data_IF_269855137265
#
_entry.id   IF_269855137265
#
_cell.length_a   1.000
_cell.length_b   1.000
_cell.length_c   1.000
_cell.angle_alpha   90.00
_cell.angle_beta   90.00
_cell.angle_gamma   90.00
#
_symmetry.space_group_name_H-M   'P 1'
#
loop_
_entity.id
_entity.type
_entity.pdbx_description
1 polymer ?
#
# COMPACT_ATOMS: atom_id res chain seq x y z
N UNK A 1 -9.33 -14.39 -41.08
CA UNK A 1 -9.74 -13.83 -39.63
C UNK A 1 -8.88 -14.61 -38.66
N UNK A 2 -8.25 -14.54 -37.29
CA UNK A 2 -7.47 -14.94 -36.76
C UNK A 2 -8.95 -15.81 -35.39
N UNK A 3 -8.92 -16.00 -35.34
CA UNK A 3 -10.16 -17.06 -34.18
C UNK A 3 -9.50 -16.69 -32.79
N UNK A 4 -10.95 -16.25 -32.47
CA UNK A 4 -10.64 -15.78 -30.98
C UNK A 4 -10.37 -17.28 -29.82
N UNK A 5 -9.35 -16.73 -29.08
CA UNK A 5 -9.08 -17.85 -27.34
C UNK A 5 -10.31 -17.94 -26.54
N UNK A 6 -10.81 -19.44 -27.37
CA UNK A 6 -11.77 -20.07 -26.09
C UNK A 6 -10.52 -20.25 -24.66
N UNK A 7 -10.87 -19.85 -23.85
CA UNK A 7 -10.09 -20.13 -22.73
C UNK A 7 -10.84 -21.41 -22.12
N UNK A 8 -12.15 -20.94 -21.94
CA UNK A 8 -13.19 -21.68 -20.96
C UNK A 8 -14.57 -22.29 -21.96
N UNK A 9 -15.14 -23.48 -21.89
CA UNK A 9 -16.20 -23.28 -21.94
C UNK A 9 -16.96 -24.91 -21.37
N UNK A 10 -18.29 -24.47 -21.04
CA UNK A 10 -19.32 -25.46 -20.45
C UNK A 10 -18.31 -25.86 -19.31
N UNK A 11 -17.67 -24.96 -18.51
CA UNK A 11 -17.48 -25.37 -17.34
C UNK A 11 -15.85 -26.66 -17.70
N UNK A 12 -15.29 -26.43 -18.42
CA UNK A 12 -14.29 -27.14 -19.22
C UNK A 12 -13.20 -26.15 -19.39
N UNK A 13 -11.86 -26.20 -19.89
CA UNK A 13 -11.04 -25.48 -20.06
C UNK A 13 -9.84 -26.40 -20.77
N UNK A 14 -9.40 -26.06 -21.51
CA UNK A 14 -7.92 -26.86 -21.98
C UNK A 14 -6.59 -26.02 -21.82
N UNK A 15 -6.70 -24.82 -21.23
CA UNK A 15 -5.81 -23.97 -20.78
C UNK A 15 -5.27 -24.24 -19.33
N UNK A 16 -3.68 -23.77 -19.35
CA UNK A 16 -3.20 -23.79 -17.60
C UNK A 16 -2.89 -22.37 -17.79
N UNK A 17 -2.49 -21.80 -16.25
CA UNK A 17 -1.72 -20.77 -15.93
C UNK A 17 -0.41 -20.94 -15.90
N UNK A 18 0.48 -20.60 -16.45
CA UNK A 18 1.91 -20.58 -15.79
C UNK A 18 2.37 -19.65 -15.27
N UNK A 19 3.01 -19.75 -13.97
CA UNK A 19 3.33 -18.79 -13.24
C UNK A 19 5.10 -19.39 -12.82
N UNK A 20 5.36 -17.87 -12.35
CA UNK A 20 7.18 -18.43 -12.14
C UNK A 20 6.85 -19.39 -10.65
N UNK A 21 6.31 -19.26 -9.85
CA UNK A 21 6.60 -19.85 -8.59
C UNK A 21 5.43 -20.98 -8.44
N UNK A 22 5.49 -22.20 -7.01
CA UNK A 22 4.09 -22.76 -6.76
C UNK A 22 3.65 -21.56 -5.73
N UNK A 23 1.86 -21.45 -5.39
CA UNK A 23 1.78 -20.40 -4.77
C UNK A 23 1.49 -19.16 -4.85
N UNK A 24 1.77 -18.96 -5.90
CA UNK A 24 2.05 -17.28 -6.55
C UNK A 24 0.44 -16.75 -6.40
N UNK A 25 0.51 -15.45 -5.55
CA UNK A 25 -0.29 -14.66 -5.44
C UNK A 25 -1.31 -14.31 -6.31
N UNK A 26 -1.05 -13.74 -7.95
CA UNK A 26 -1.32 -13.62 -8.89
C UNK A 26 -2.17 -14.52 -9.76
N UNK A 27 -1.49 -15.65 -9.87
CA UNK A 27 -1.94 -16.87 -10.58
C UNK A 27 -2.60 -17.35 -9.73
N UNK A 28 -3.01 -17.29 -8.58
CA UNK A 28 -4.21 -17.72 -7.61
C UNK A 28 -5.21 -16.75 -7.67
N UNK A 29 -5.23 -15.77 -7.30
CA UNK A 29 -6.24 -14.38 -8.22
C UNK A 29 -7.15 -14.97 -8.93
N UNK A 30 -5.74 -15.25 -10.46
CA UNK A 30 -6.70 -15.42 -11.82
C UNK A 30 -7.08 -16.85 -11.91
N UNK A 31 -6.97 -17.95 -11.14
CA UNK A 31 -7.11 -19.35 -10.87
C UNK A 31 -9.18 -18.70 -10.49
N UNK A 32 -9.28 -18.27 -9.22
CA UNK A 32 -10.27 -18.24 -8.48
C UNK A 32 -11.04 -17.18 -9.24
N UNK A 33 -11.05 -16.47 -10.12
CA UNK A 33 -12.10 -15.79 -10.44
C UNK A 33 -12.10 -16.63 -12.12
N UNK A 34 -11.48 -16.87 -12.85
CA UNK A 34 -11.87 -17.67 -13.96
C UNK A 34 -12.63 -19.04 -13.37
N UNK A 35 -12.21 -19.72 -12.07
CA UNK A 35 -13.25 -20.65 -11.88
C UNK A 35 -14.75 -20.34 -11.44
N UNK A 36 -14.49 -19.21 -10.95
CA UNK A 36 -15.56 -18.17 -10.46
C UNK A 36 -16.60 -17.54 -11.98
N UNK A 37 -16.08 -17.36 -12.78
CA UNK A 37 -16.44 -16.93 -14.28
C UNK A 37 -17.17 -18.04 -14.88
N UNK A 38 -16.24 -19.04 -15.04
CA UNK A 38 -16.61 -20.05 -15.74
C UNK A 38 -17.13 -21.65 -15.50
N UNK A 39 -17.02 -21.88 -14.64
CA UNK A 39 -16.84 -22.94 -13.74
C UNK A 39 -15.73 -24.43 -13.91
N UNK A 40 -14.74 -23.46 -15.25
CA UNK A 40 -13.70 -24.19 -15.14
C UNK A 40 -12.05 -24.31 -14.11
N UNK A 41 -12.24 -25.08 -13.68
CA UNK A 41 -10.29 -25.09 -13.00
C UNK A 41 -9.29 -24.92 -14.05
N UNK A 42 -8.72 -23.95 -14.05
CA UNK A 42 -7.32 -24.41 -14.41
C UNK A 42 -5.98 -24.25 -13.65
N UNK A 43 -5.47 -25.05 -14.10
CA UNK A 43 -4.33 -25.47 -13.16
C UNK A 43 -3.78 -24.63 -13.01
N UNK A 44 -2.30 -24.52 -12.11
CA UNK A 44 -0.98 -24.10 -12.17
C UNK A 44 0.10 -24.59 -12.42
N UNK A 45 1.05 -24.19 -13.44
CA UNK A 45 2.14 -24.68 -13.23
C UNK A 45 3.42 -24.36 -13.57
N UNK A 46 4.63 -24.30 -13.57
CA UNK A 46 5.73 -23.74 -14.01
C UNK A 46 5.94 -23.69 -15.26
N UNK A 47 5.45 -24.80 -16.09
CA UNK A 47 5.54 -24.73 -17.75
C UNK A 47 4.02 -25.13 -18.45
N UNK A 48 3.47 -25.19 -19.36
CA UNK A 48 2.71 -26.23 -19.95
C UNK A 48 3.22 -26.38 -21.67
N UNK A 49 2.42 -27.53 -21.71
CA UNK A 49 2.43 -28.00 -23.05
C UNK A 49 1.50 -27.87 -24.02
N UNK A 50 0.16 -27.09 -23.22
CA UNK A 50 -0.82 -27.00 -24.06
C UNK A 50 -1.19 -25.25 -23.93
N UNK A 51 -2.14 -24.67 -24.36
CA UNK A 51 -2.88 -23.57 -24.28
C UNK A 51 -2.37 -22.71 -23.22
N UNK A 52 -2.08 -21.35 -22.80
CA UNK A 52 -1.47 -21.12 -21.37
C UNK A 52 -2.07 -19.79 -21.01
N UNK A 53 -2.74 -18.92 -20.06
CA UNK A 53 -2.08 -17.86 -19.72
C UNK A 53 -1.01 -17.86 -18.70
N UNK A 54 -0.06 -17.16 -19.14
CA UNK A 54 1.40 -16.98 -19.01
C UNK A 54 2.15 -15.89 -18.00
N UNK A 55 1.98 -15.61 -16.53
CA UNK A 55 2.44 -14.49 -15.93
C UNK A 55 4.11 -14.42 -16.13
N UNK A 56 4.54 -13.22 -16.25
CA UNK A 56 5.80 -13.48 -16.63
C UNK A 56 6.59 -11.51 -15.96
N UNK A 57 7.70 -12.05 -15.36
CA UNK A 57 8.58 -10.50 -14.62
C UNK A 57 9.28 -10.45 -16.10
N UNK A 58 9.41 -8.81 -16.43
CA UNK A 58 9.88 -8.26 -17.57
C UNK A 58 10.71 -6.81 -16.89
N UNK A 59 11.61 -7.06 -16.60
CA UNK A 59 12.42 -6.07 -15.88
C UNK A 59 12.53 -6.14 -14.49
N UNK A 60 12.71 -4.93 -13.91
CA UNK A 60 13.16 -4.96 -12.04
C UNK A 60 12.91 -3.13 -11.79
N UNK A 61 11.86 -2.32 -12.10
CA UNK A 61 11.62 -1.29 -11.92
C UNK A 61 10.27 -0.78 -11.00
N UNK A 62 10.76 -0.16 -9.98
CA UNK A 62 9.88 0.62 -9.31
C UNK A 62 8.58 0.93 -9.82
N UNK A 63 9.04 1.88 -10.99
CA UNK A 63 7.63 2.49 -12.09
C UNK A 63 6.80 0.80 -12.36
N UNK A 64 5.66 1.02 -11.76
CA UNK A 64 4.22 -0.07 -11.99
C UNK A 64 4.48 0.05 -13.50
N UNK A 65 4.47 -1.26 -14.33
CA UNK A 65 3.93 -1.33 -15.62
C UNK A 65 4.04 -2.61 -15.81
N UNK A 66 2.21 -3.06 -16.29
CA UNK A 66 1.87 -3.90 -17.16
C UNK A 66 1.72 -4.07 -18.72
N UNK A 67 1.61 -5.26 -19.63
CA UNK A 67 1.33 -5.55 -20.44
C UNK A 67 0.44 -7.07 -20.75
N UNK A 68 -0.66 -7.07 -20.86
CA UNK A 68 -1.65 -8.28 -21.16
C UNK A 68 -1.77 -8.24 -23.37
N UNK A 69 -1.10 -9.47 -23.80
CA UNK A 69 -1.21 -9.81 -25.19
C UNK A 69 -1.55 -10.92 -25.40
N UNK A 70 -1.92 -11.28 -26.31
CA UNK A 70 -2.71 -12.29 -27.38
C UNK A 70 -1.51 -12.85 -27.83
N UNK A 71 -0.89 -14.22 -27.47
CA UNK A 71 0.24 -14.17 -28.55
C UNK A 71 0.35 -15.83 -29.03
N UNK A 72 -0.22 -16.44 -30.16
CA UNK A 72 -0.44 -17.45 -31.02
C UNK A 72 -1.61 -18.08 -29.89
N UNK A 73 -1.39 -18.67 -29.41
CA UNK A 73 -2.90 -19.80 -28.35
C UNK A 73 -2.72 -19.33 -27.02
N UNK A 74 -1.35 -18.28 -26.47
CA UNK A 74 -1.48 -17.82 -25.21
C UNK A 74 -2.09 -16.48 -24.78
N UNK A 75 -2.55 -16.40 -23.69
CA UNK A 75 -2.50 -14.83 -22.98
C UNK A 75 -1.14 -14.71 -22.38
N UNK A 76 -0.46 -14.09 -22.62
CA UNK A 76 0.79 -13.30 -21.66
C UNK A 76 0.28 -12.30 -21.06
N UNK A 77 0.86 -11.84 -19.75
CA UNK A 77 0.78 -11.01 -18.74
C UNK A 77 1.93 -10.92 -18.39
N UNK A 78 2.66 -9.86 -18.80
CA UNK A 78 3.88 -9.38 -18.13
C UNK A 78 3.84 -7.87 -17.68
N UNK A 79 4.36 -8.00 -16.42
CA UNK A 79 4.91 -6.95 -15.47
C UNK A 79 6.38 -6.65 -15.23
N UNK A 80 6.77 -5.43 -14.97
CA UNK A 80 8.11 -4.74 -14.25
C UNK A 80 8.26 -4.80 -13.15
N UNK A 81 7.59 -5.52 -12.11
CA UNK A 81 7.55 -6.31 -11.14
C UNK A 81 6.91 -6.86 -10.74
N UNK A 82 6.55 -7.35 -9.91
CA UNK A 82 6.11 -8.79 -8.64
C UNK A 82 4.09 -8.05 -9.09
N UNK A 83 4.19 -7.19 -8.25
CA UNK A 83 2.62 -6.23 -8.34
C UNK A 83 2.02 -6.08 -9.55
N UNK A 84 2.99 -5.59 -10.58
CA UNK A 84 2.67 -5.05 -12.14
C UNK A 84 1.89 -6.37 -12.72
N UNK A 85 2.38 -7.72 -12.21
CA UNK A 85 1.90 -8.51 -12.97
C UNK A 85 0.35 -8.93 -12.21
N UNK A 86 -0.05 -8.88 -10.71
CA UNK A 86 -1.12 -8.56 -10.05
C UNK A 86 -2.04 -7.59 -10.73
N UNK A 87 -1.68 -6.58 -11.02
CA UNK A 87 -2.10 -5.69 -11.78
C UNK A 87 -2.77 -5.70 -13.15
N UNK A 88 -2.30 -6.73 -13.61
CA UNK A 88 -2.20 -6.95 -15.26
C UNK A 88 -3.16 -8.47 -15.16
N UNK A 89 -3.27 -8.99 -14.39
CA UNK A 89 -4.26 -9.84 -13.80
C UNK A 89 -5.58 -9.71 -14.04
N UNK A 90 -5.65 -8.13 -12.69
CA UNK A 90 -6.76 -7.55 -12.62
C UNK A 90 -7.71 -6.82 -13.66
N UNK A 91 -6.74 -6.52 -14.64
CA UNK A 91 -6.94 -5.66 -16.03
C UNK A 91 -7.34 -6.70 -17.28
N UNK A 92 -6.96 -7.33 -16.67
CA UNK A 92 -7.55 -8.37 -18.07
C UNK A 92 -8.73 -8.88 -17.74
N UNK A 93 -9.26 -9.54 -16.03
CA UNK A 93 -9.76 -10.03 -15.52
C UNK A 93 -11.48 -8.53 -15.91
N UNK A 94 -11.01 -7.67 -15.79
CA UNK A 94 -12.21 -6.40 -16.09
C UNK A 94 -12.12 -6.24 -17.52
N UNK A 95 -11.07 -6.11 -18.41
CA UNK A 95 -11.19 -5.79 -19.69
C UNK A 95 -11.91 -7.03 -20.72
N UNK A 96 -11.66 -7.98 -20.32
CA UNK A 96 -11.87 -9.31 -21.34
C UNK A 96 -12.95 -10.51 -20.33
N UNK A 97 -12.58 -10.04 -19.19
CA UNK A 97 -13.77 -11.20 -18.14
C UNK A 97 -15.20 -10.89 -17.83
N UNK A 98 -15.00 -9.59 -17.90
CA UNK A 98 -16.20 -8.47 -17.09
C UNK A 98 -16.41 -8.66 -15.84
N UNK A 99 -15.34 -8.62 -15.27
CA UNK A 99 -14.97 -8.44 -14.02
C UNK A 99 -15.25 -7.31 -13.43
N UNK A 100 -15.88 -6.95 -12.66
CA UNK A 100 -15.71 -5.09 -11.94
C UNK A 100 -15.41 -5.08 -10.30
N UNK A 101 -14.36 -4.31 -9.80
CA UNK A 101 -13.99 -4.12 -8.90
C UNK A 101 -14.71 -2.81 -7.90
N UNK A 102 -15.82 -2.77 -7.41
CA UNK A 102 -16.75 -1.08 -6.76
C UNK A 102 -16.00 -0.98 -5.44
N UNK A 103 -16.10 -1.81 -4.81
CA UNK A 103 -15.72 -1.86 -3.34
C UNK A 103 -15.19 -2.43 -2.57
N UNK A 104 -14.56 -2.59 -1.57
CA UNK A 104 -14.28 -3.34 -0.54
C UNK A 104 -15.60 -5.06 -0.27
N UNK A 105 -16.47 -4.74 -0.29
CA UNK A 105 -17.93 -5.74 -0.16
C UNK A 105 -18.46 -5.57 -1.27
N UNK A 106 -18.29 -5.02 -2.58
CA UNK A 106 -18.89 -5.34 -3.64
C UNK A 106 -18.14 -5.78 -4.91
N UNK A 107 -18.01 -6.47 -5.41
CA UNK A 107 -17.26 -7.34 -7.26
C UNK A 107 -18.55 -7.84 -7.78
N UNK A 108 -18.59 -7.39 -8.53
CA UNK A 108 -19.23 -7.82 -10.18
C UNK A 108 -18.07 -8.86 -10.79
N UNK A 109 -18.74 -10.33 -10.57
CA UNK A 109 -18.28 -11.08 -11.40
C UNK A 109 -19.23 -12.06 -12.49
N UNK A 110 -19.32 -11.96 -13.54
CA UNK A 110 -20.28 -12.73 -14.46
C UNK A 110 -20.14 -14.17 -14.40
N UNK A 111 -21.03 -14.79 -14.23
CA UNK A 111 -21.04 -15.96 -15.40
C UNK A 111 -21.56 -16.32 -16.19
N UNK A 112 -20.09 -17.22 -16.90
CA UNK A 112 -20.01 -17.29 -18.66
C UNK A 112 -19.99 -18.63 -19.17
N UNK A 113 -20.84 -18.92 -19.66
CA UNK A 113 -20.57 -20.67 -20.20
C UNK A 113 -19.40 -20.66 -21.79
N UNK A 114 -19.20 -19.54 -21.74
CA UNK A 114 -17.93 -19.42 -22.86
C UNK A 114 -17.33 -18.16 -22.86
N UNK A 115 -16.20 -18.64 -22.44
CA UNK A 115 -15.44 -16.96 -22.23
C UNK A 115 -13.90 -17.84 -23.32
N UNK A 116 -14.17 -16.25 -24.10
CA UNK A 116 -13.65 -15.90 -25.61
C UNK A 116 -12.46 -14.61 -25.50
N UNK A 117 -11.56 -14.84 -25.77
CA UNK A 117 -10.80 -13.26 -26.07
C UNK A 117 -10.21 -13.21 -27.08
N UNK A 118 -10.35 -11.81 -27.78
CA UNK A 118 -10.23 -11.96 -29.40
C UNK A 118 -8.56 -12.12 -29.59
N UNK A 119 -8.24 -12.57 -30.53
CA UNK A 119 -6.87 -13.04 -30.95
C UNK A 119 -6.06 -11.56 -31.48
N UNK A 120 -6.65 -10.38 -31.02
CA UNK A 120 -5.59 -9.42 -31.44
C UNK A 120 -5.91 -8.29 -29.92
N UNK A 121 -6.13 -9.07 -29.12
CA UNK A 121 -6.29 -7.92 -28.15
C UNK A 121 -5.03 -8.04 -27.27
N UNK A 122 -4.73 -6.90 -27.16
CA UNK A 122 -3.66 -6.13 -26.46
C UNK A 122 -3.90 -5.15 -25.21
N UNK A 123 -3.20 -4.95 -23.75
CA UNK A 123 -3.62 -3.75 -22.87
C UNK A 123 -2.05 -3.67 -22.40
N UNK A 124 -2.08 -2.19 -22.72
CA UNK A 124 -0.51 -2.23 -22.01
C UNK A 124 -1.17 -0.50 -20.97
N UNK A 125 -0.46 -0.65 -19.51
CA UNK A 125 -0.66 0.37 -18.95
C UNK A 125 0.75 1.07 -18.44
N UNK A 126 1.10 1.88 -17.79
CA UNK A 126 2.24 2.55 -16.84
C UNK A 126 1.64 3.48 -16.17
N UNK A 127 2.06 2.98 -15.25
CA UNK A 127 1.73 4.00 -13.65
C UNK A 127 2.22 5.05 -13.85
N UNK A 128 1.43 6.53 -13.72
CA UNK A 128 1.84 7.73 -13.96
C UNK A 128 3.06 8.61 -12.44
N UNK A 129 2.16 8.15 -11.71
CA UNK A 129 2.67 8.55 -10.30
C UNK A 129 3.65 7.08 -9.75
N UNK A 130 4.65 7.51 -9.67
CA UNK A 130 5.43 6.17 -8.89
C UNK A 130 4.62 5.61 -7.31
N UNK A 131 3.94 6.40 -6.31
CA UNK A 131 3.41 6.48 -5.41
C UNK A 131 2.02 6.59 -5.37
N UNK A 132 1.35 5.58 -5.54
CA UNK A 132 -0.39 6.05 -5.13
C UNK A 132 -1.01 5.25 -4.09
N UNK A 133 -0.99 6.32 -2.84
CA UNK A 133 -1.54 5.85 -1.88
C UNK A 133 -2.81 6.05 -1.30
N UNK A 134 -3.33 4.73 -0.46
CA UNK A 134 -4.36 5.35 0.14
C UNK A 134 -4.53 5.12 1.42
N UNK A 135 -5.74 5.75 2.15
CA UNK A 135 -5.59 5.67 3.70
C UNK A 135 -6.34 5.03 4.54
N UNK A 136 -6.54 4.46 4.97
CA UNK A 136 -7.32 3.21 5.85
C UNK A 136 -7.90 3.37 7.44
N UNK A 137 -7.80 5.47 7.67
CA UNK A 137 -8.14 5.10 8.87
C UNK A 137 -9.49 4.82 9.03
N UNK A 138 -10.70 4.68 8.48
CA UNK A 138 -11.76 4.00 8.60
C UNK A 138 -11.96 2.76 8.60
N UNK A 139 -11.06 2.08 7.91
CA UNK A 139 -11.85 0.72 7.49
C UNK A 139 -9.93 -0.07 7.30
N UNK A 140 -9.35 0.11 8.51
CA UNK A 140 -7.65 -0.65 8.48
C UNK A 140 -8.08 -1.94 8.84
N UNK A 141 -8.32 -2.82 8.07
CA UNK A 141 -8.83 -4.42 7.43
C UNK A 141 -8.55 -4.82 6.05
N UNK A 142 -7.95 -6.29 5.85
CA UNK A 142 -7.71 -7.08 4.86
C UNK A 142 -8.20 -6.96 3.94
N UNK A 143 -9.63 -6.71 3.83
CA UNK A 143 -10.66 -6.40 2.84
C UNK A 143 -10.41 -5.16 1.80
N UNK A 144 -9.77 -4.15 2.82
CA UNK A 144 -10.10 -2.54 2.15
C UNK A 144 -8.19 -2.80 1.19
N UNK A 145 -7.28 -3.13 1.70
CA UNK A 145 -5.90 -3.46 1.29
C UNK A 145 -6.06 -3.86 -0.16
N UNK A 146 -6.78 -5.52 -0.70
CA UNK A 146 -7.26 -5.92 -1.13
C UNK A 146 -8.48 -5.10 -2.40
N UNK A 147 -9.01 -4.84 -1.91
CA UNK A 147 -9.68 -3.53 -3.19
C UNK A 147 -8.77 -2.67 -3.29
N UNK A 148 -7.65 -1.94 -2.50
CA UNK A 148 -6.52 -1.11 -2.73
C UNK A 148 -5.94 -1.43 -4.20
N UNK A 149 -5.82 -2.63 -3.87
CA UNK A 149 -4.78 -3.32 -5.25
C UNK A 149 -5.79 -3.86 -6.35
N UNK A 150 -6.56 -3.93 -6.35
CA UNK A 150 -7.86 -4.11 -7.65
C UNK A 150 -8.01 -2.35 -8.27
N UNK A 151 -7.72 -1.58 -7.24
CA UNK A 151 -7.52 -0.16 -7.87
C UNK A 151 -6.50 0.18 -8.02
N UNK A 152 -5.64 -0.30 -7.96
CA UNK A 152 -4.57 0.10 -8.25
C UNK A 152 -3.62 0.92 -7.64
N UNK A 153 -3.79 0.59 -6.14
CA UNK A 153 -3.06 1.43 -5.22
C UNK A 153 -1.90 0.51 -4.66
N UNK A 154 -0.61 0.93 -4.83
CA UNK A 154 0.47 0.27 -4.30
C UNK A 154 1.44 0.96 -3.31
N UNK A 155 0.40 1.90 -2.04
CA UNK A 155 0.69 1.89 -1.00
C UNK A 155 -0.43 2.04 -0.06
N UNK A 156 -0.44 1.36 1.72
CA UNK A 156 -1.35 2.00 2.67
C UNK A 156 -1.10 2.74 3.30
N UNK A 157 -1.48 3.79 3.93
CA UNK A 157 -1.43 4.28 5.08
C UNK A 157 -2.59 3.92 6.63
N UNK A 158 -1.76 4.40 7.22
CA UNK A 158 -2.69 4.53 8.24
C UNK A 158 -1.77 5.27 9.70
N UNK A 159 -2.79 5.79 10.96
CA UNK A 159 -2.00 6.38 12.17
C UNK A 159 -1.40 5.44 12.99
N UNK A 160 -0.28 6.19 13.36
CA UNK A 160 0.22 4.99 14.09
C UNK A 160 -0.33 4.52 15.21
N UNK A 161 -1.50 4.61 15.97
CA UNK A 161 -2.43 3.83 16.89
C UNK A 161 -2.79 2.75 16.04
N UNK A 162 -3.35 2.99 15.09
CA UNK A 162 -3.85 1.60 14.25
C UNK A 162 -2.80 0.68 14.30
N UNK A 163 -1.93 0.80 14.02
CA UNK A 163 -0.91 -0.51 14.17
C UNK A 163 -0.63 -1.17 15.21
N UNK A 164 -1.32 -0.82 16.51
CA UNK A 164 -1.23 -1.54 17.21
C UNK A 164 -2.59 -2.13 17.79
N UNK A 165 -3.43 -2.29 16.86
CA UNK A 165 -4.65 -2.90 16.64
C UNK A 165 -5.02 -4.46 16.41
N UNK A 166 -5.22 -5.46 17.09
CA UNK A 166 -5.25 -6.58 16.80
C UNK A 166 -5.60 -7.04 15.21
N UNK A 167 -5.52 -6.18 14.42
CA UNK A 167 -6.49 -6.63 12.89
C UNK A 167 -4.68 -5.82 12.08
N UNK A 168 -3.81 -5.40 12.86
CA UNK A 168 -3.00 -4.96 11.70
C UNK A 168 -1.62 -6.40 11.27
N UNK A 169 -1.77 -7.32 11.69
CA UNK A 169 -1.21 -8.46 11.26
C UNK A 169 -2.01 -9.27 9.65
N UNK A 170 -3.23 -8.90 10.23
CA UNK A 170 -3.90 -9.79 8.79
C UNK A 170 -4.35 -8.47 7.66
N UNK A 171 -3.93 -6.82 7.92
CA UNK A 171 -3.52 -5.61 7.30
C UNK A 171 -2.16 -5.53 6.34
N UNK A 172 -0.86 -6.16 7.48
CA UNK A 172 0.41 -6.11 7.03
C UNK A 172 0.51 -7.54 5.84
N UNK A 173 -0.15 -8.57 6.54
CA UNK A 173 -0.33 -9.87 5.41
C UNK A 173 -0.79 -9.53 4.30
N UNK A 174 -2.07 -9.18 4.01
CA UNK A 174 -2.63 -8.95 2.98
C UNK A 174 -2.29 -7.69 1.61
N UNK A 175 -1.79 -6.74 2.61
CA UNK A 175 -0.73 -5.63 1.61
C UNK A 175 0.49 -6.25 0.87
N UNK A 176 1.39 -7.20 1.82
CA UNK A 176 2.55 -7.88 1.27
C UNK A 176 2.33 -9.12 -0.01
N UNK A 177 1.58 -9.45 0.50
CA UNK A 177 0.84 -10.63 -0.57
C UNK A 177 0.60 -9.79 -1.82
N UNK A 178 0.03 -8.85 -1.91
CA UNK A 178 -0.15 -7.63 -3.10
C UNK A 178 1.00 -6.51 -3.68
N UNK A 179 2.24 -6.93 -2.45
CA UNK A 179 3.33 -6.21 -2.88
C UNK A 179 3.30 -4.66 -2.46
N UNK A 180 1.83 -4.20 -1.55
CA UNK A 180 1.62 -3.21 -1.30
C UNK A 180 3.07 -2.44 -0.36
N UNK A 181 3.19 -1.38 -0.55
CA UNK A 181 3.82 -0.63 0.78
C UNK A 181 3.16 -0.39 2.01
N UNK A 182 3.90 -0.22 2.94
CA UNK A 182 3.05 -0.42 4.27
C UNK A 182 3.78 1.31 5.00
N UNK A 183 2.48 2.13 5.38
CA UNK A 183 3.13 3.37 5.21
C UNK A 183 2.52 3.70 7.13
N UNK A 184 3.11 4.40 7.63
CA UNK A 184 2.91 5.31 8.95
C UNK A 184 2.58 6.47 8.91
N UNK A 185 1.54 6.93 9.28
CA UNK A 185 1.24 8.45 9.14
C UNK A 185 0.41 9.38 10.03
N UNK A 186 -0.10 10.57 9.34
CA UNK A 186 -1.14 11.29 10.28
C UNK A 186 -0.38 12.58 11.06
N UNK A 187 -1.15 12.93 12.26
CA UNK A 187 -1.09 13.15 13.37
C UNK A 187 -0.42 12.69 14.72
N UNK A 188 0.50 12.07 14.27
CA UNK A 188 1.32 10.91 15.22
C UNK A 188 2.16 11.71 16.32
N UNK A 189 2.33 13.03 16.38
CA UNK A 189 3.24 13.37 17.42
C UNK A 189 2.76 13.42 19.05
N UNK A 190 1.19 13.29 18.61
CA UNK A 190 0.86 12.91 20.24
C UNK A 190 0.71 11.60 20.81
N UNK A 191 0.97 10.56 19.58
CA UNK A 191 0.75 9.30 20.44
C UNK A 191 2.87 8.87 20.20
N UNK A 192 3.54 9.37 19.33
CA UNK A 192 4.96 9.17 19.70
C UNK A 192 5.44 9.79 20.63
N UNK A 193 4.93 10.88 21.64
CA UNK A 193 5.37 11.91 22.42
C UNK A 193 4.73 11.61 23.33
N UNK A 194 3.74 11.00 23.95
CA UNK A 194 2.54 11.00 24.38
C UNK A 194 2.95 12.00 26.03
N UNK A 195 2.28 13.18 26.20
CA UNK A 195 2.05 13.90 27.28
C UNK A 195 2.28 13.17 28.57
N UNK A 196 1.54 12.25 28.82
CA UNK A 196 1.07 11.62 30.33
C UNK A 196 2.77 10.76 30.91
N UNK A 197 3.41 11.16 30.07
CA UNK A 197 5.03 9.85 30.18
C UNK A 197 6.20 10.90 30.49
N UNK A 198 6.17 12.02 29.81
CA UNK A 198 6.96 12.73 29.39
C UNK A 198 6.90 14.70 29.56
N UNK A 199 5.11 14.83 29.90
CA UNK A 199 5.25 16.09 30.42
C UNK A 199 5.73 16.63 31.89
N UNK A 200 5.49 15.85 33.21
CA UNK A 200 5.84 16.20 34.12
C UNK A 200 7.49 16.29 34.51
N UNK A 201 8.55 15.57 33.15
CA UNK A 201 9.79 15.52 33.68
C UNK A 201 10.05 16.54 32.78
N UNK A 202 9.67 16.96 31.59
CA UNK A 202 10.26 17.59 30.30
C UNK A 202 9.10 18.62 29.70
N UNK A 203 8.54 19.54 30.31
CA UNK A 203 7.49 20.53 30.38
C UNK A 203 7.88 21.51 29.20
N UNK A 204 8.90 21.92 29.51
CA UNK A 204 9.70 22.77 28.19
C UNK A 204 9.75 21.76 26.50
N UNK A 205 9.53 20.31 26.90
CA UNK A 205 9.41 19.97 25.31
C UNK A 205 8.11 20.19 24.50
N UNK A 206 7.17 21.05 25.56
CA UNK A 206 5.83 21.04 24.82
C UNK A 206 5.35 22.24 24.77
N UNK A 207 3.87 22.63 24.32
CA UNK A 207 3.88 24.31 23.82
C UNK A 207 4.32 25.30 25.05
N UNK A 208 4.36 26.54 24.57
CA UNK A 208 4.06 27.36 25.63
C UNK A 208 2.98 28.54 25.32
N UNK A 209 2.14 27.96 25.61
CA UNK A 209 0.58 28.81 25.85
C UNK A 209 0.45 29.61 26.55
N UNK A 210 0.02 31.48 26.40
CA UNK A 210 -0.66 32.08 27.33
C UNK A 210 0.67 32.14 28.83
N UNK A 211 1.96 32.01 28.49
CA UNK A 211 2.68 32.10 29.60
C UNK A 211 2.76 30.86 30.45
N UNK A 212 2.22 29.47 30.07
CA UNK A 212 2.25 28.74 30.87
C UNK A 212 2.27 27.21 29.79
N UNK A 213 3.39 26.17 30.47
CA UNK A 213 3.59 25.28 29.42
C UNK A 213 2.11 23.93 29.54
N UNK A 214 1.56 23.63 28.18
CA UNK A 214 0.52 22.75 28.55
C UNK A 214 1.07 21.36 27.73
N UNK A 215 0.38 20.72 28.43
CA UNK A 215 0.25 19.12 27.86
C UNK A 215 -0.23 19.21 26.54
N UNK A 216 0.21 18.28 25.37
CA UNK A 216 -0.12 17.64 24.69
C UNK A 216 -1.67 16.65 25.23
N UNK A 217 -2.75 17.35 25.28
CA UNK A 217 -3.76 16.48 24.99
C UNK A 217 -4.81 15.79 23.84
N UNK A 218 -4.77 16.35 22.49
CA UNK A 218 -5.05 15.77 21.29
C UNK A 218 -4.27 16.16 20.59
N UNK A 219 -4.86 14.94 19.01
CA UNK A 219 -3.76 14.77 17.56
C UNK A 219 -3.70 16.21 17.17
N UNK A 220 -4.36 17.27 17.68
CA UNK A 220 -4.23 18.55 16.75
C UNK A 220 -3.17 19.40 17.77
N UNK A 221 -2.61 18.85 18.72
CA UNK A 221 -1.58 19.59 19.73
C UNK A 221 -0.12 19.32 19.01
N UNK A 222 0.52 20.63 19.21
CA UNK A 222 2.10 20.69 18.65
C UNK A 222 3.02 20.39 20.16
N UNK A 223 4.06 20.19 19.53
CA UNK A 223 4.99 20.11 20.84
C UNK A 223 6.02 21.43 20.24
N UNK A 224 7.24 22.00 21.23
CA UNK A 224 8.02 22.73 20.88
C UNK A 224 8.86 22.47 19.70
N UNK A 225 8.68 22.78 18.55
CA UNK A 225 9.84 22.56 17.71
C UNK A 225 10.79 22.86 17.69
N UNK A 226 11.18 24.05 18.16
CA UNK A 226 12.59 24.90 18.65
C UNK A 226 12.76 24.16 19.43
N UNK A 227 12.54 23.12 19.91
CA UNK A 227 13.28 22.37 21.44
C UNK A 227 14.40 21.30 20.88
N UNK A 228 15.41 21.20 20.47
CA UNK A 228 16.21 19.93 20.12
C UNK A 228 15.83 18.71 20.68
N UNK A 229 15.74 18.66 22.34
CA UNK A 229 15.86 17.77 22.85
C UNK A 229 14.20 17.22 22.69
N UNK A 230 13.33 17.30 22.61
CA UNK A 230 12.09 17.33 22.40
C UNK A 230 11.85 16.48 21.12
N UNK A 231 12.64 17.19 19.71
CA UNK A 231 12.57 16.53 18.69
C UNK A 231 13.16 15.16 18.63
N UNK A 232 14.69 14.93 18.84
CA UNK A 232 15.07 13.77 19.73
C UNK A 232 14.64 12.90 20.32
N UNK A 233 13.63 13.02 21.10
CA UNK A 233 12.45 12.05 21.84
C UNK A 233 11.74 11.65 21.09
N UNK A 234 11.11 12.83 20.06
CA UNK A 234 10.38 12.25 19.13
C UNK A 234 10.74 10.97 18.48
N UNK A 235 12.21 11.75 17.73
CA UNK A 235 12.59 10.77 16.33
C UNK A 235 13.23 9.09 17.31
N UNK A 236 13.25 9.35 18.73
CA UNK A 236 13.66 8.06 19.27
C UNK A 236 12.40 7.15 19.36
N UNK A 237 11.54 7.73 20.13
CA UNK A 237 10.22 6.97 20.34
C UNK A 237 9.59 6.31 19.16
N UNK A 238 9.76 7.24 17.62
CA UNK A 238 9.22 7.00 16.39
C UNK A 238 10.02 5.63 16.12
N UNK A 239 11.55 5.37 16.49
CA UNK A 239 12.77 4.61 15.95
C UNK A 239 12.52 3.18 16.31
N UNK A 240 11.55 3.34 18.03
CA UNK A 240 11.31 2.14 19.19
C UNK A 240 9.84 1.91 18.38
N UNK A 241 9.10 2.57 17.86
CA UNK A 241 7.85 2.45 16.99
C UNK A 241 8.18 1.38 16.22
N UNK A 242 8.94 1.84 14.61
CA UNK A 242 9.59 1.10 13.86
C UNK A 242 9.96 -0.25 14.00
N UNK A 243 11.22 0.20 15.20
CA UNK A 243 11.20 -1.61 15.74
C UNK A 243 10.03 -2.51 16.00
N UNK A 244 9.16 -2.20 16.66
CA UNK A 244 8.15 -3.22 16.70
C UNK A 244 6.99 -3.46 15.71
N UNK A 245 7.23 -2.30 14.55
CA UNK A 245 6.54 -2.29 13.04
C UNK A 245 7.45 -2.53 12.29
N UNK A 246 8.19 -3.17 12.11
CA UNK A 246 9.63 -3.48 11.17
C UNK A 246 9.28 -2.98 9.60
N UNK A 247 7.74 -3.47 9.59
CA UNK A 247 7.23 -3.82 8.03
C UNK A 247 6.85 -2.21 7.75
N UNK A 248 6.95 -1.28 8.53
CA UNK A 248 6.91 -0.06 7.91
C UNK A 248 7.81 0.17 7.05
N UNK A 249 7.69 0.96 5.97
CA UNK A 249 8.70 1.10 5.30
C UNK A 249 8.54 2.67 4.57
N UNK A 250 7.65 3.36 5.23
CA UNK A 250 7.57 4.80 4.53
C UNK A 250 7.01 5.51 5.89
N UNK A 251 7.41 7.07 6.49
CA UNK A 251 6.95 7.52 7.36
C UNK A 251 6.53 9.00 6.95
N UNK A 252 5.33 9.51 7.18
CA UNK A 252 5.01 10.48 6.63
C UNK A 252 4.27 11.01 8.13
N UNK A 253 5.53 11.59 9.12
CA UNK A 253 4.65 12.39 9.91
C UNK A 253 4.07 14.13 9.87
N UNK A 254 3.02 14.19 10.44
CA UNK A 254 2.24 15.45 10.07
C UNK A 254 2.26 16.88 11.45
N UNK A 255 2.48 18.17 11.43
CA UNK A 255 2.84 18.44 12.68
C UNK A 255 0.64 18.42 13.05
N UNK A 256 0.16 18.94 14.35
CA UNK A 256 -0.95 19.07 14.93
C UNK A 256 -1.48 19.77 14.00
N UNK A 257 -2.75 19.45 14.11
CA UNK A 257 -3.86 20.21 13.11
C UNK A 257 -4.59 21.38 13.41
N UNK A 258 -3.69 22.84 14.09
CA UNK A 258 -4.07 23.67 14.74
C UNK A 258 -4.36 23.85 16.16
N UNK A 259 -4.47 22.59 17.00
CA UNK A 259 -4.54 22.68 18.55
C UNK A 259 -3.41 23.65 19.30
N UNK A 260 -2.27 23.58 19.76
CA UNK A 260 -1.49 24.73 20.72
C UNK A 260 -0.47 24.58 19.48
N UNK A 261 0.20 25.59 19.17
CA UNK A 261 1.77 26.55 18.73
C UNK A 261 2.08 27.31 20.17
N UNK A 262 3.39 26.27 20.00
CA UNK A 262 4.21 27.03 21.31
C UNK A 262 4.91 28.56 20.63
N UNK A 263 4.75 29.31 21.38
CA UNK A 263 4.59 30.84 21.79
C UNK A 263 6.01 31.12 22.54
N UNK A 264 7.08 30.15 22.41
CA UNK A 264 7.81 30.46 23.20
C UNK A 264 9.07 31.49 23.04
N UNK A 265 10.02 32.21 23.02
CA UNK A 265 11.20 33.46 22.35
C UNK A 265 11.53 32.59 21.13
N UNK A 266 11.80 31.65 21.15
CA UNK A 266 12.77 30.93 19.81
C UNK A 266 11.30 30.25 18.78
N UNK A 267 10.25 29.71 19.22
CA UNK A 267 9.06 29.24 18.29
C UNK A 267 8.55 31.16 17.52
N UNK A 268 8.57 31.99 18.52
CA UNK A 268 8.43 32.70 17.72
C UNK A 268 9.08 34.00 17.30
N UNK A 269 10.62 33.96 17.20
CA UNK A 269 11.49 34.03 16.10
C UNK A 269 11.68 33.52 15.00
N UNK A 270 10.53 32.81 14.48
CA UNK A 270 10.65 32.25 12.87
C UNK A 270 9.29 31.86 12.61
N UNK A 271 8.99 31.76 11.12
CA UNK A 271 7.88 31.05 10.87
C UNK A 271 7.48 29.93 11.15
N UNK A 272 6.19 29.06 11.26
CA UNK A 272 5.72 28.11 12.21
C UNK A 272 6.75 26.85 11.07
N UNK A 273 6.19 26.37 9.83
CA UNK A 273 6.84 25.84 8.89
C UNK A 273 7.64 25.73 8.49
N UNK A 274 8.59 26.34 9.13
CA UNK A 274 10.47 26.67 9.21
C UNK A 274 10.93 25.54 9.91
N UNK A 275 10.00 25.98 11.13
CA UNK A 275 10.45 25.35 12.75
C UNK A 275 9.86 24.20 12.36
N UNK A 276 8.67 23.71 12.26
CA UNK A 276 8.66 22.06 11.74
C UNK A 276 9.42 21.50 10.43
N UNK A 277 9.74 21.79 9.13
CA UNK A 277 10.79 21.86 8.39
C UNK A 277 11.68 21.12 8.56
N UNK A 278 12.60 21.68 9.68
CA UNK A 278 14.02 22.12 10.24
C UNK A 278 13.78 20.69 11.21
N UNK A 279 12.73 20.94 12.22
CA UNK A 279 12.22 19.79 13.37
C UNK A 279 12.37 17.99 12.46
N UNK A 280 11.35 18.23 11.53
CA UNK A 280 11.39 17.02 10.14
C UNK A 280 12.49 16.44 10.14
N UNK A 281 13.43 17.37 9.51
CA UNK A 281 14.29 17.20 8.88
C UNK A 281 15.84 16.82 9.65
N UNK A 282 15.86 16.99 11.21
CA UNK A 282 16.52 16.68 12.44
C UNK A 282 16.47 15.56 12.57
N UNK A 283 15.14 15.25 12.28
CA UNK A 283 14.14 13.78 12.93
C UNK A 283 14.83 12.93 11.58
N UNK A 284 14.66 13.09 11.02
CA UNK A 284 14.97 11.81 9.37
C UNK A 284 16.74 11.80 9.16
N UNK A 285 17.19 12.71 9.54
CA UNK A 285 18.67 12.82 10.14
C UNK A 285 19.41 11.17 10.86
N UNK A 286 18.38 11.54 11.96
CA UNK A 286 18.67 10.78 13.31
C UNK A 286 18.05 9.42 12.89
N UNK A 287 17.00 9.44 12.37
CA UNK A 287 16.14 7.82 11.96
C UNK A 287 16.81 7.18 10.77
N UNK A 288 17.77 7.86 10.05
CA UNK A 288 18.32 7.03 8.53
C UNK A 288 19.76 6.95 9.15
N UNK A 289 20.00 7.23 10.29
CA UNK A 289 21.13 6.44 10.62
C UNK A 289 20.81 5.37 11.02
N UNK A 290 19.89 4.77 11.57
CA UNK A 290 19.50 3.69 12.18
C UNK A 290 18.22 2.80 11.15
N UNK A 291 17.67 3.59 10.05
CA UNK A 291 16.82 2.73 9.39
C UNK A 291 16.90 3.78 8.08
N UNK A 292 18.07 3.22 7.16
CA UNK A 292 18.63 4.11 6.16
C UNK A 292 17.56 3.35 5.32
N UNK A 293 16.70 2.36 5.14
CA UNK A 293 15.22 1.30 4.53
C UNK A 293 14.22 2.05 4.85
N UNK A 294 14.03 3.13 5.74
CA UNK A 294 12.78 3.78 5.79
C UNK A 294 12.73 4.99 4.96
N UNK A 295 11.39 5.28 4.38
CA UNK A 295 11.70 6.59 3.38
C UNK A 295 10.68 7.54 4.24
#
# INVERSE_FOLDING_TARGET
MIPDLVIAENGRSNYAIVAPAEGDFAATQLRQYLESITGAVLPIARSADRPSIRLRKNGDSDRDRFAVRVERSDVVIEGANWRSILYGVYAFLETWCGARFFSPQFELVPQRSKLAIPAESRLERTADFQLRQIRLELSFDAETVDWAAKQGFNSITADFWLWEKPQAPDVIEAARARGLMTDASGHGMFHLLPAADHFNHHPEWFPLVNGQRMPMRHTGDNLCYANPQAVDALADNLLAFCRRFPQIQNVNLWPGDGGYICACPQCRAKPFMELYSAAIRRMADRVRAERPDLR
#
